data_IF_469830917129
#
_entry.id   IF_469830917129
#
_cell.length_a   1.000
_cell.length_b   1.000
_cell.length_c   1.000
_cell.angle_alpha   90.00
_cell.angle_beta   90.00
_cell.angle_gamma   90.00
#
_symmetry.space_group_name_H-M   'P 1'
#
loop_
_entity.id
_entity.type
_entity.pdbx_description
1 polymer ?
#
# COMPACT_ATOMS: atom_id res chain seq x y z
N UNK A 1 -2.57 -50.15 -14.87
CA UNK A 1 -3.45 -49.53 -13.78
C UNK A 1 -2.51 -48.13 -13.63
N UNK A 2 -3.85 -47.23 -13.84
CA UNK A 2 -3.30 -45.75 -13.61
C UNK A 2 -2.39 -45.21 -13.39
N UNK A 3 -1.36 -44.50 -14.29
CA UNK A 3 -0.56 -43.28 -13.82
C UNK A 3 -1.30 -42.19 -13.89
N UNK A 4 -1.38 -41.79 -12.58
CA UNK A 4 -1.64 -40.33 -12.40
C UNK A 4 -0.61 -39.59 -12.37
N UNK A 5 -0.77 -39.02 -13.87
CA UNK A 5 0.36 -37.45 -14.46
C UNK A 5 -0.98 -37.11 -13.15
N UNK A 6 -0.45 -36.58 -12.18
CA UNK A 6 -0.57 -35.50 -11.30
C UNK A 6 0.29 -34.49 -11.94
N UNK A 7 0.15 -33.88 -12.88
CA UNK A 7 0.51 -32.66 -13.17
C UNK A 7 0.73 -31.37 -11.88
N UNK A 8 1.90 -31.87 -11.13
CA UNK A 8 1.80 -31.32 -9.95
C UNK A 8 2.19 -29.75 -10.29
N UNK A 9 1.19 -29.26 -9.87
CA UNK A 9 1.17 -27.22 -10.39
C UNK A 9 2.66 -26.78 -9.51
N UNK A 10 3.95 -26.10 -9.89
CA UNK A 10 4.52 -25.00 -9.41
C UNK A 10 4.14 -24.63 -8.04
N UNK A 11 4.20 -25.14 -6.81
CA UNK A 11 3.34 -23.72 -5.62
C UNK A 11 4.09 -22.23 -5.66
N UNK A 12 5.19 -22.24 -6.40
CA UNK A 12 5.88 -20.52 -6.48
C UNK A 12 4.79 -19.85 -7.51
N UNK A 13 5.17 -21.12 -9.03
CA UNK A 13 3.99 -20.46 -9.58
C UNK A 13 2.91 -19.81 -8.87
N UNK A 14 1.91 -20.78 -8.74
CA UNK A 14 0.98 -20.63 -7.76
C UNK A 14 1.05 -19.36 -6.94
N UNK A 15 1.61 -19.02 -5.82
CA UNK A 15 1.41 -17.74 -5.34
C UNK A 15 2.26 -16.34 -5.54
N UNK A 16 3.02 -16.93 -7.11
CA UNK A 16 3.34 -15.75 -7.76
C UNK A 16 1.83 -15.06 -8.67
N UNK A 17 1.02 -15.97 -9.14
CA UNK A 17 -0.07 -15.41 -9.95
C UNK A 17 -0.97 -14.96 -8.63
N UNK A 18 -0.93 -15.37 -7.89
CA UNK A 18 -1.85 -14.66 -6.44
C UNK A 18 -1.72 -13.66 -5.80
N UNK A 19 0.07 -13.75 -5.88
CA UNK A 19 0.81 -11.87 -5.64
C UNK A 19 0.81 -11.22 -6.43
N UNK A 20 0.80 -11.33 -7.61
CA UNK A 20 0.26 -10.20 -9.08
C UNK A 20 -1.19 -9.54 -8.79
N UNK A 21 -2.19 -10.93 -8.45
CA UNK A 21 -3.45 -10.40 -8.29
C UNK A 21 -3.41 -9.43 -7.15
N UNK A 22 -3.03 -9.90 -6.24
CA UNK A 22 -3.12 -8.81 -4.85
C UNK A 22 -1.92 -7.40 -5.52
N UNK A 23 -1.39 -7.34 -6.22
CA UNK A 23 -0.70 -6.16 -6.28
C UNK A 23 -1.57 -5.01 -7.37
N UNK A 24 -2.04 -5.81 -8.37
CA UNK A 24 -3.19 -5.02 -8.80
C UNK A 24 -4.21 -4.51 -7.73
N UNK A 25 -4.81 -5.41 -7.23
CA UNK A 25 -5.99 -5.20 -6.28
C UNK A 25 -5.55 -4.09 -5.36
N UNK A 26 -4.36 -3.96 -4.44
CA UNK A 26 -3.44 -2.93 -3.56
C UNK A 26 -3.15 -1.49 -4.73
N UNK A 27 -2.90 -1.53 -5.85
CA UNK A 27 -3.02 -0.76 -6.49
C UNK A 27 -4.34 0.16 -6.58
N UNK A 28 -5.47 -0.50 -7.15
CA UNK A 28 -6.84 0.01 -7.11
C UNK A 28 -7.41 0.53 -6.09
N UNK A 29 -7.60 -0.56 -4.80
CA UNK A 29 -7.55 0.64 -3.58
C UNK A 29 -7.11 1.40 -2.98
N UNK A 30 -5.98 1.71 -3.02
CA UNK A 30 -4.76 2.53 -3.52
C UNK A 30 -5.25 4.12 -3.84
N UNK A 31 -5.87 3.97 -5.30
CA UNK A 31 -6.29 4.73 -5.76
C UNK A 31 -7.53 5.66 -5.10
N UNK A 32 -8.22 4.46 -5.15
CA UNK A 32 -9.60 4.74 -4.16
C UNK A 32 -9.39 4.95 -3.01
N UNK A 33 -8.51 4.93 -1.99
CA UNK A 33 -8.21 5.44 -0.89
C UNK A 33 -8.11 6.97 -0.98
N UNK A 34 -7.19 7.38 -1.98
CA UNK A 34 -6.73 8.91 -2.27
C UNK A 34 -7.59 10.03 -3.00
N UNK A 35 -8.82 8.69 -3.27
CA UNK A 35 -9.79 9.67 -4.31
C UNK A 35 -10.82 10.44 -3.43
N UNK A 36 -10.86 9.46 -2.23
CA UNK A 36 -11.65 9.25 -1.43
C UNK A 36 -11.31 10.56 0.19
N UNK A 37 -10.12 10.25 0.45
CA UNK A 37 -9.47 11.52 1.21
C UNK A 37 -9.22 12.91 0.61
N UNK A 38 -8.59 12.75 -0.95
CA UNK A 38 -8.93 14.16 -1.66
C UNK A 38 -10.62 14.92 -1.24
N UNK A 39 -11.27 14.05 -1.70
CA UNK A 39 -13.21 14.25 -1.21
C UNK A 39 -13.10 14.94 0.43
N UNK A 40 -12.86 14.12 1.10
CA UNK A 40 -12.76 14.48 2.65
C UNK A 40 -12.24 15.62 3.02
N UNK A 41 -10.56 15.90 2.37
CA UNK A 41 -10.29 17.18 3.15
C UNK A 41 -10.68 18.15 2.06
N UNK A 42 -11.26 18.22 0.76
CA UNK A 42 -11.92 19.12 -0.03
C UNK A 42 -13.30 19.62 0.49
N UNK A 43 -13.99 18.71 1.44
CA UNK A 43 -15.48 18.90 1.83
C UNK A 43 -15.07 19.57 3.53
N UNK A 44 -14.11 18.83 4.36
CA UNK A 44 -14.32 19.47 6.08
C UNK A 44 -13.15 19.95 6.14
N UNK A 45 -11.80 19.97 5.19
CA UNK A 45 -10.47 20.28 5.73
C UNK A 45 -9.68 19.43 6.56
N UNK A 46 -8.99 19.21 6.65
CA UNK A 46 -7.96 18.64 7.55
C UNK A 46 -8.51 18.88 9.14
N UNK A 47 -8.57 17.68 10.28
CA UNK A 47 -8.49 18.55 11.47
C UNK A 47 -8.04 19.39 11.69
N UNK A 48 -8.17 20.43 12.41
CA UNK A 48 -7.67 21.71 12.78
C UNK A 48 -8.62 22.21 14.15
N UNK A 49 -7.89 23.12 15.27
CA UNK A 49 -8.54 24.05 15.90
C UNK A 49 -7.69 25.28 15.60
N UNK A 50 -8.49 26.42 15.41
CA UNK A 50 -7.59 27.65 15.37
C UNK A 50 -7.65 28.53 16.80
N UNK A 51 -6.53 28.77 17.12
CA UNK A 51 -6.46 29.20 18.56
C UNK A 51 -5.60 30.57 18.46
N UNK A 52 -6.25 31.58 18.64
CA UNK A 52 -5.70 32.96 19.28
C UNK A 52 -5.38 33.70 20.03
N UNK A 53 -4.61 33.74 20.30
CA UNK A 53 -3.62 34.30 21.22
C UNK A 53 -3.74 35.94 21.23
N UNK A 54 -4.39 36.38 22.16
CA UNK A 54 -4.64 37.92 22.16
C UNK A 54 -3.07 38.61 22.37
N UNK A 55 -2.04 38.24 23.49
CA UNK A 55 -1.42 38.95 23.74
C UNK A 55 -0.35 38.54 22.69
N UNK A 56 -0.37 38.15 21.24
CA UNK A 56 0.19 38.17 20.24
C UNK A 56 -0.46 38.42 18.84
N UNK A 57 -0.89 38.62 19.17
CA UNK A 57 -2.59 38.60 18.18
C UNK A 57 -2.48 38.03 16.21
N UNK A 58 -2.35 36.99 17.55
CA UNK A 58 -1.63 35.56 16.08
C UNK A 58 -2.95 34.58 16.15
N UNK A 59 -3.06 33.64 15.37
CA UNK A 59 -3.82 32.53 15.34
C UNK A 59 -3.44 31.15 14.60
N UNK A 60 -3.11 30.62 15.79
CA UNK A 60 -2.43 29.55 15.65
C UNK A 60 -3.16 28.22 14.93
N UNK A 61 -3.20 27.09 13.73
CA UNK A 61 -3.89 26.10 13.48
C UNK A 61 -2.86 25.03 14.31
N UNK A 62 -3.79 24.32 15.06
CA UNK A 62 -3.20 22.99 15.74
C UNK A 62 -3.64 21.63 14.85
N UNK A 63 -3.40 20.75 15.09
CA UNK A 63 -3.23 19.89 13.84
C UNK A 63 -3.53 18.47 14.72
N UNK A 64 -3.22 17.99 15.89
CA UNK A 64 -3.02 16.99 16.91
C UNK A 64 -3.52 17.35 18.10
N UNK A 65 -4.45 16.58 19.54
CA UNK A 65 -4.55 17.16 20.49
C UNK A 65 -3.82 17.33 21.62
N UNK A 66 -2.47 16.33 20.95
CA UNK A 66 -1.07 16.53 21.80
C UNK A 66 -0.61 17.38 21.90
N UNK A 67 -0.75 18.65 21.37
CA UNK A 67 -0.37 20.05 20.77
C UNK A 67 -0.69 21.20 21.63
N UNK A 68 -1.76 20.74 22.19
CA UNK A 68 -2.28 21.70 22.99
C UNK A 68 -2.29 21.88 23.97
N UNK A 69 -1.23 20.79 24.54
CA UNK A 69 -0.46 20.75 26.11
C UNK A 69 0.40 21.55 26.46
N UNK A 70 1.12 21.45 25.03
CA UNK A 70 2.70 21.94 25.30
C UNK A 70 3.10 23.56 24.65
N UNK A 71 1.83 24.02 24.05
CA UNK A 71 1.75 25.23 23.69
C UNK A 71 1.19 26.38 24.50
N UNK A 72 -0.01 26.42 25.20
CA UNK A 72 -0.83 26.76 25.52
C UNK A 72 -1.13 26.78 27.33
N UNK A 73 0.46 26.83 28.26
CA UNK A 73 0.37 26.99 29.42
C UNK A 73 0.06 27.59 30.01
N UNK A 74 -0.99 28.73 29.44
CA UNK A 74 -0.89 30.33 30.36
C UNK A 74 -2.10 30.53 30.49
N UNK A 75 -3.45 30.53 29.89
CA UNK A 75 -4.74 30.65 29.97
C UNK A 75 -5.57 28.89 29.84
N UNK A 76 -6.63 28.64 30.93
CA UNK A 76 -7.56 27.40 30.83
C UNK A 76 -8.58 28.01 30.03
N UNK A 77 -9.28 29.07 29.74
CA UNK A 77 -10.35 29.29 29.05
C UNK A 77 -9.82 28.86 27.06
N UNK A 78 -8.83 29.94 26.93
CA UNK A 78 -8.27 29.74 25.48
C UNK A 78 -7.86 28.19 25.15
N UNK A 79 -7.45 26.90 25.89
CA UNK A 79 -7.26 25.79 26.29
C UNK A 79 -8.65 25.17 25.89
N UNK A 80 -9.59 25.46 26.71
CA UNK A 80 -11.28 24.86 26.53
C UNK A 80 -11.83 25.29 25.55
N UNK A 81 -11.46 25.98 24.71
CA UNK A 81 -12.03 26.71 23.52
C UNK A 81 -11.29 25.79 22.63
N UNK A 82 -10.25 25.66 22.77
CA UNK A 82 -9.45 25.05 21.69
C UNK A 82 -9.72 23.51 21.71
N UNK A 83 -9.75 22.73 22.67
CA UNK A 83 -10.50 21.69 22.88
C UNK A 83 -11.91 21.35 22.48
N UNK A 84 -12.72 22.24 22.37
CA UNK A 84 -14.34 21.86 22.03
C UNK A 84 -14.13 22.20 20.30
N UNK A 85 -13.21 22.94 19.75
CA UNK A 85 -13.23 23.92 18.73
C UNK A 85 -12.63 22.19 17.63
N UNK A 86 -11.71 21.86 18.27
CA UNK A 86 -11.23 20.44 17.64
C UNK A 86 -12.32 19.93 17.40
N UNK A 87 -12.93 18.98 18.68
CA UNK A 87 -13.89 18.37 18.66
C UNK A 87 -15.25 18.29 17.77
N UNK A 88 -15.29 19.67 17.75
CA UNK A 88 -16.25 20.01 16.80
C UNK A 88 -15.67 19.62 15.34
N UNK A 89 -14.93 20.20 14.91
CA UNK A 89 -13.68 19.61 13.83
C UNK A 89 -14.14 18.60 13.71
N UNK A 90 -13.28 17.48 14.33
CA UNK A 90 -13.65 15.72 14.12
C UNK A 90 -14.79 15.28 14.50
N UNK A 91 -15.83 15.82 14.82
CA UNK A 91 -17.04 15.14 14.69
C UNK A 91 -17.90 15.29 13.33
N UNK A 92 -17.67 16.42 12.55
CA UNK A 92 -17.30 16.75 11.34
C UNK A 92 -17.17 15.66 10.29
N UNK A 93 -15.17 15.44 10.93
CA UNK A 93 -14.84 14.97 9.85
C UNK A 93 -15.33 13.23 10.08
N UNK A 94 -15.60 12.35 11.29
CA UNK A 94 -16.23 11.47 11.43
C UNK A 94 -17.28 11.24 10.44
N UNK A 95 -18.27 11.76 10.67
CA UNK A 95 -19.70 12.06 9.68
C UNK A 95 -19.55 11.79 8.19
N UNK A 96 -18.48 12.80 7.62
CA UNK A 96 -18.36 12.86 6.40
C UNK A 96 -17.66 11.80 6.01
N UNK A 97 -16.85 11.40 6.87
CA UNK A 97 -15.89 9.83 6.89
C UNK A 97 -16.79 8.99 6.72
N UNK A 98 -17.78 8.94 7.56
CA UNK A 98 -19.02 7.56 7.31
C UNK A 98 -19.86 7.63 6.09
N UNK A 99 -20.14 8.82 5.56
CA UNK A 99 -20.97 8.97 4.31
C UNK A 99 -20.17 8.96 3.35
N UNK A 100 -18.58 9.06 3.26
CA UNK A 100 -17.81 8.94 1.95
C UNK A 100 -17.24 7.22 1.92
N UNK A 101 -17.10 6.64 3.06
CA UNK A 101 -16.10 5.57 3.65
C UNK A 101 -15.05 5.46 3.15
N UNK A 102 -14.44 6.65 3.55
CA UNK A 102 -12.47 6.67 3.56
C UNK A 102 -11.82 5.93 4.48
N UNK A 103 -12.41 5.52 5.88
CA UNK A 103 -12.28 4.98 6.80
C UNK A 103 -11.81 3.29 6.36
N UNK A 104 -13.37 3.17 5.69
CA UNK A 104 -13.40 1.91 5.71
C UNK A 104 -12.25 1.66 3.97
N UNK A 105 -12.17 2.52 3.29
CA UNK A 105 -10.99 1.98 1.84
C UNK A 105 -9.85 1.90 2.13
N UNK A 106 -9.20 3.00 3.41
CA UNK A 106 -8.30 2.76 4.20
C UNK A 106 -7.77 1.29 4.70
N UNK A 107 -9.16 1.08 5.16
CA UNK A 107 -8.57 -0.30 6.46
C UNK A 107 -8.40 -1.55 4.40
N UNK A 108 -9.07 -1.62 4.07
CA UNK A 108 -9.22 -2.40 2.85
C UNK A 108 -8.21 -2.11 1.98
N UNK A 109 -7.38 -1.18 1.82
CA UNK A 109 -5.88 -1.00 1.28
C UNK A 109 -5.32 -1.43 2.09
N UNK A 110 -5.17 -1.33 3.29
CA UNK A 110 -4.01 -1.82 4.02
C UNK A 110 -4.00 -3.40 4.19
N UNK A 111 -5.33 -3.80 4.12
CA UNK A 111 -5.57 -5.21 4.26
C UNK A 111 -5.22 -5.96 3.24
N UNK A 112 -5.35 -5.16 1.60
CA UNK A 112 -4.43 -5.59 0.25
C UNK A 112 -3.11 -5.54 0.11
N UNK A 113 -2.48 -4.79 1.24
CA UNK A 113 -1.05 -4.43 1.17
C UNK A 113 -0.36 -5.66 2.33
N UNK A 114 -0.72 -5.82 3.36
CA UNK A 114 -0.50 -6.64 3.83
C UNK A 114 -0.92 -8.62 3.57
N UNK A 115 -1.81 -8.85 2.36
CA UNK A 115 -2.05 -9.68 1.68
C UNK A 115 -0.88 -10.28 0.78
N UNK A 116 -0.33 -8.61 -0.24
CA UNK A 116 0.59 -8.49 -0.83
C UNK A 116 2.03 -9.23 -0.28
N UNK A 117 2.28 -8.54 0.84
CA UNK A 117 3.36 -9.17 1.18
C UNK A 117 3.18 -10.17 2.28
N UNK A 118 2.21 -10.87 2.69
CA UNK A 118 2.31 -12.67 3.09
C UNK A 118 2.64 -13.18 2.24
N UNK A 119 2.19 -12.73 0.82
CA UNK A 119 1.80 -13.74 -0.75
C UNK A 119 3.56 -13.72 -1.11
N UNK A 120 4.53 -12.57 -0.99
CA UNK A 120 5.85 -12.59 -1.43
C UNK A 120 6.66 -12.98 -0.74
N UNK A 121 6.18 -12.85 1.21
CA UNK A 121 7.44 -13.58 1.94
C UNK A 121 7.08 -15.19 2.00
N UNK A 122 5.71 -15.57 1.58
CA UNK A 122 5.64 -17.18 1.29
C UNK A 122 6.19 -17.74 -0.28
N UNK A 123 6.12 -16.68 -1.40
CA UNK A 123 7.06 -16.96 -2.78
C UNK A 123 8.61 -16.91 -2.10
N UNK A 124 8.58 -16.14 -1.43
CA UNK A 124 10.28 -15.91 -1.11
C UNK A 124 10.92 -17.41 -0.28
N UNK A 125 10.34 -18.01 0.43
CA UNK A 125 10.57 -19.64 1.25
C UNK A 125 10.36 -20.72 0.24
N UNK A 126 8.91 -20.09 -0.68
CA UNK A 126 8.64 -22.07 -1.22
C UNK A 126 9.22 -22.08 -2.50
N UNK A 127 10.13 -23.53 -2.45
CA UNK A 127 11.01 -23.74 -3.53
C UNK A 127 10.28 -23.92 -5.03
N UNK A 128 10.95 -23.02 -6.07
CA UNK A 128 10.00 -23.34 -7.53
C UNK A 128 10.64 -24.79 -7.65
N UNK A 129 9.18 -25.32 -8.59
CA UNK A 129 9.95 -26.49 -9.07
C UNK A 129 9.97 -26.11 -10.56
N UNK A 130 9.98 -25.46 -11.53
CA UNK A 130 9.93 -25.00 -12.63
C UNK A 130 10.74 -23.93 -13.18
N UNK A 131 10.93 -23.82 -14.52
CA UNK A 131 11.42 -22.48 -14.77
C UNK A 131 10.49 -21.41 -14.95
N UNK A 132 8.75 -21.24 -14.70
CA UNK A 132 7.71 -20.72 -14.68
C UNK A 132 8.34 -20.05 -13.22
N UNK A 133 8.31 -20.93 -12.13
CA UNK A 133 8.11 -20.32 -11.19
C UNK A 133 9.85 -19.52 -10.14
N UNK A 134 10.32 -20.22 -10.95
CA UNK A 134 11.45 -19.24 -11.15
C UNK A 134 11.51 -17.74 -11.44
N UNK A 135 11.10 -17.91 -12.96
CA UNK A 135 10.60 -16.62 -13.55
C UNK A 135 9.76 -15.72 -12.84
N UNK A 136 8.69 -16.08 -12.24
CA UNK A 136 7.87 -15.60 -11.31
C UNK A 136 9.00 -15.20 -10.14
N UNK A 137 9.51 -15.29 -9.16
CA UNK A 137 9.94 -15.01 -8.09
C UNK A 137 11.09 -13.97 -8.97
N UNK A 138 11.54 -13.74 -9.44
CA UNK A 138 12.55 -12.82 -10.51
C UNK A 138 11.54 -11.73 -10.39
N UNK A 139 10.57 -11.59 -11.48
CA UNK A 139 9.42 -10.84 -11.68
C UNK A 139 8.84 -9.75 -10.43
N UNK A 140 8.77 -10.55 -8.90
CA UNK A 140 8.75 -10.35 -7.82
C UNK A 140 9.34 -9.53 -7.49
N UNK A 141 11.25 -9.82 -7.40
CA UNK A 141 12.10 -9.31 -7.26
C UNK A 141 12.26 -7.95 -7.66
N UNK A 142 11.64 -8.10 -9.56
CA UNK A 142 11.99 -6.68 -10.11
C UNK A 142 11.29 -5.58 -9.20
N UNK A 143 9.40 -6.00 -9.39
CA UNK A 143 8.57 -5.44 -8.92
C UNK A 143 8.81 -4.59 -7.88
N UNK A 144 8.92 -5.29 -6.59
CA UNK A 144 9.33 -4.82 -5.17
C UNK A 144 10.70 -3.90 -4.82
N UNK A 145 11.39 -4.85 -6.04
CA UNK A 145 13.13 -4.15 -5.10
C UNK A 145 13.87 -2.98 -6.24
N UNK A 146 13.14 -2.91 -7.26
CA UNK A 146 13.55 -2.30 -8.42
C UNK A 146 12.99 -0.27 -8.06
N UNK A 147 14.38 0.62 -8.04
CA UNK A 147 13.96 1.62 -8.00
C UNK A 147 12.95 2.81 -9.37
N UNK A 148 13.05 1.75 -10.52
CA UNK A 148 12.37 2.05 -11.49
C UNK A 148 12.28 0.55 -12.30
N UNK A 149 11.26 0.11 -13.18
CA UNK A 149 11.42 -0.52 -14.43
C UNK A 149 12.43 -0.36 -15.37
N UNK A 150 13.36 0.99 -15.56
CA UNK A 150 14.67 1.04 -16.09
C UNK A 150 15.72 0.91 -15.44
N UNK A 151 15.65 0.84 -14.27
CA UNK A 151 16.98 1.24 -13.64
C UNK A 151 18.19 0.13 -14.29
N UNK A 152 19.11 0.92 -14.09
CA UNK A 152 20.56 0.14 -14.79
C UNK A 152 21.39 0.42 -13.30
N UNK A 153 21.22 0.44 -12.21
CA UNK A 153 21.88 0.29 -10.92
C UNK A 153 22.10 -1.51 -10.99
N UNK A 154 23.41 -1.89 -10.76
CA UNK A 154 23.22 -2.84 -9.99
C UNK A 154 22.58 -3.46 -8.71
N UNK A 155 22.01 -4.53 -8.61
CA UNK A 155 21.61 -5.94 -9.63
C UNK A 155 20.48 -6.05 -10.53
N UNK A 156 20.03 -4.80 -10.61
CA UNK A 156 18.47 -4.85 -11.55
C UNK A 156 18.90 -5.33 -12.97
N UNK A 157 20.18 -4.69 -13.63
CA UNK A 157 19.85 -5.30 -15.40
C UNK A 157 20.67 -6.73 -15.23
N UNK A 158 21.50 -7.47 -14.34
CA UNK A 158 21.46 -9.15 -14.50
C UNK A 158 19.87 -8.92 -13.85
N UNK A 159 19.11 -9.60 -13.22
CA UNK A 159 17.95 -9.87 -12.78
C UNK A 159 17.30 -9.78 -13.86
N UNK A 160 17.25 -9.05 -14.34
CA UNK A 160 16.02 -8.61 -15.44
C UNK A 160 16.99 -9.71 -17.13
N UNK A 161 18.09 -9.51 -17.20
CA UNK A 161 18.72 -10.71 -18.24
C UNK A 161 18.20 -11.98 -17.88
N UNK A 162 18.72 -12.56 -16.58
CA UNK A 162 18.57 -13.73 -16.22
C UNK A 162 16.72 -14.06 -16.62
N UNK A 163 15.74 -13.23 -16.24
CA UNK A 163 14.50 -13.70 -16.56
C UNK A 163 13.68 -13.61 -17.90
N UNK A 164 14.35 -12.33 -19.04
CA UNK A 164 14.63 -12.86 -20.16
C UNK A 164 14.82 -14.02 -20.41
N UNK A 165 16.40 -14.21 -20.18
CA UNK A 165 16.85 -16.13 -20.79
C UNK A 165 15.89 -17.34 -20.44
N UNK A 166 15.54 -16.80 -18.75
CA UNK A 166 14.40 -17.67 -18.78
C UNK A 166 13.31 -17.92 -19.50
N UNK A 167 12.55 -16.87 -19.85
CA UNK A 167 11.52 -16.89 -21.11
C UNK A 167 11.85 -17.42 -22.19
N UNK A 168 13.00 -16.70 -22.47
CA UNK A 168 13.47 -17.48 -24.08
C UNK A 168 13.76 -18.84 -24.28
N UNK A 169 14.21 -19.36 -23.19
CA UNK A 169 14.47 -20.73 -23.03
C UNK A 169 12.94 -21.73 -23.29
N UNK A 170 11.87 -20.99 -21.66
CA UNK A 170 10.98 -21.54 -22.43
C UNK A 170 10.36 -21.64 -23.28
N UNK A 171 9.98 -20.39 -23.68
CA UNK A 171 9.36 -20.34 -25.23
C UNK A 171 9.73 -21.75 -26.44
N UNK A 172 11.24 -21.66 -26.23
CA UNK A 172 11.72 -22.83 -27.03
C UNK A 172 11.37 -23.95 -26.65
N UNK A 173 11.73 -24.57 -25.48
CA UNK A 173 11.73 -25.88 -25.01
C UNK A 173 10.58 -26.66 -25.38
N UNK A 174 8.93 -25.68 -25.34
CA UNK A 174 8.04 -26.18 -25.95
C UNK A 174 7.76 -26.54 -27.32
N UNK A 175 8.70 -25.83 -28.21
CA UNK A 175 9.10 -26.09 -29.55
C UNK A 175 9.84 -28.17 -30.46
N UNK A 176 10.50 -27.98 -28.55
CA UNK A 176 10.96 -29.49 -29.82
C UNK A 176 10.65 -30.85 -29.46
N UNK A 177 9.16 -30.85 -28.96
CA UNK A 177 8.52 -32.17 -29.14
C UNK A 177 7.50 -32.27 -30.24
N UNK A 178 7.59 -32.24 -31.53
CA UNK A 178 6.61 -32.82 -32.25
C UNK A 178 8.03 -33.48 -33.57
#
# INVERSE_FOLDING_TARGET
>A
MALTDNTTSDPAMALWRAWQAACLNTVALCQKQQRLETQLINSVGFPHAKVYLPDEDATYSMWWQGDIGDYFGGDPGIRTKAEADLAAHQARWDAEDERLGYSAAKRAEHAAADRQQELVDALTTTPATTLAGVAGKLDAVLYEGAPSEESTEFPWPLIRSALHDILRIMRHGGASCT
#
